data_IF_748085860324
#
_entry.id   IF_748085860324
#
_cell.length_a   1.000
_cell.length_b   1.000
_cell.length_c   1.000
_cell.angle_alpha   90.00
_cell.angle_beta   90.00
_cell.angle_gamma   90.00
#
_symmetry.space_group_name_H-M   'P 1'
#
loop_
_entity.id
_entity.type
_entity.pdbx_description
1 polymer ?
#
# COMPACT_ATOMS: atom_id res chain seq x y z
N UNK A 1 1.91 7.19 -8.54
CA UNK A 1 1.50 8.45 -8.20
C UNK A 1 0.55 9.19 -9.75
N UNK A 2 0.71 9.49 -10.89
CA UNK A 2 -0.05 9.97 -11.85
C UNK A 2 -1.47 8.33 -11.81
N UNK A 3 -1.41 7.76 -11.13
CA UNK A 3 -2.46 6.97 -11.03
C UNK A 3 -4.09 7.20 -10.12
N UNK A 4 -3.24 7.77 -9.90
CA UNK A 4 -4.16 8.72 -7.96
C UNK A 4 -4.45 9.81 -8.56
N UNK A 5 -4.19 10.44 -10.46
CA UNK A 5 -4.74 11.87 -10.60
C UNK A 5 -4.13 13.12 -10.01
N UNK A 6 -2.63 12.92 -9.14
CA UNK A 6 -1.87 14.35 -9.09
C UNK A 6 -0.77 14.15 -9.92
N UNK A 7 -0.17 15.56 -10.43
CA UNK A 7 1.10 15.45 -11.45
C UNK A 7 1.79 15.99 -10.82
N UNK A 8 2.64 15.70 -9.29
CA UNK A 8 3.91 16.31 -8.75
C UNK A 8 4.82 16.15 -9.99
N UNK A 9 5.89 17.19 -9.95
CA UNK A 9 7.30 17.48 -10.21
C UNK A 9 8.47 16.33 -10.09
N UNK A 10 9.40 15.81 -10.77
CA UNK A 10 10.33 15.12 -10.58
C UNK A 10 10.90 15.19 -8.93
N UNK A 11 10.63 16.47 -8.92
CA UNK A 11 11.37 17.29 -7.71
C UNK A 11 10.78 17.58 -6.55
N UNK A 12 9.47 16.95 -7.09
CA UNK A 12 8.67 17.07 -5.90
C UNK A 12 8.40 14.97 -5.09
N UNK A 13 8.77 14.75 -5.94
CA UNK A 13 8.88 13.01 -5.94
C UNK A 13 10.08 12.36 -5.16
N UNK A 14 10.97 13.46 -5.45
CA UNK A 14 12.28 12.78 -4.61
C UNK A 14 12.06 13.83 -3.57
N UNK A 15 11.38 14.71 -3.31
CA UNK A 15 11.41 15.33 -1.90
C UNK A 15 10.22 14.16 -1.05
N UNK A 16 9.52 13.52 -1.44
CA UNK A 16 8.54 12.89 -1.13
C UNK A 16 9.16 11.88 -0.88
N UNK A 17 10.25 10.92 -1.52
CA UNK A 17 11.03 9.94 -1.49
C UNK A 17 11.87 9.95 -0.23
N UNK A 18 12.48 10.90 -0.23
CA UNK A 18 13.42 11.38 0.83
C UNK A 18 13.08 11.90 2.31
N UNK A 19 11.63 12.25 1.85
CA UNK A 19 11.30 12.15 4.03
C UNK A 19 10.45 11.24 4.02
N UNK A 20 10.71 10.05 3.64
CA UNK A 20 9.93 8.44 4.09
C UNK A 20 10.81 7.79 4.06
N UNK A 21 11.78 7.32 2.76
CA UNK A 21 12.99 6.61 2.67
C UNK A 21 13.47 6.64 3.80
N UNK A 22 13.42 5.99 4.79
CA UNK A 22 14.07 5.66 6.22
C UNK A 22 15.18 4.90 6.17
N UNK A 23 15.50 4.06 4.99
CA UNK A 23 17.14 3.14 4.57
C UNK A 23 17.87 4.19 4.00
N UNK A 24 17.49 5.60 3.34
CA UNK A 24 17.60 6.38 2.09
C UNK A 24 18.42 5.16 1.13
N UNK A 25 17.52 4.03 0.62
CA UNK A 25 17.78 3.24 -0.57
C UNK A 25 17.55 3.92 -1.49
N UNK A 26 16.74 4.82 -1.72
CA UNK A 26 16.37 5.83 -2.92
C UNK A 26 14.75 5.29 -3.66
N UNK A 27 13.96 4.13 -2.65
CA UNK A 27 12.99 4.16 -3.14
C UNK A 27 12.29 3.83 -1.79
N UNK A 28 10.85 3.70 -1.98
CA UNK A 28 9.95 3.21 -0.93
C UNK A 28 9.73 1.96 -1.39
N UNK A 29 10.27 1.35 -0.21
CA UNK A 29 9.39 -0.31 -0.05
C UNK A 29 8.43 -0.38 0.85
N UNK A 30 8.04 -1.62 1.02
CA UNK A 30 6.38 -1.68 1.50
C UNK A 30 6.28 -1.10 3.21
N UNK A 31 7.32 -1.43 3.77
CA UNK A 31 6.98 -0.66 5.11
C UNK A 31 7.02 0.77 5.06
N UNK A 32 8.35 1.41 4.18
CA UNK A 32 8.06 2.62 3.95
C UNK A 32 6.96 3.13 3.29
N UNK A 33 6.39 2.15 2.41
CA UNK A 33 4.82 3.21 2.34
C UNK A 33 4.07 3.06 2.86
N UNK A 34 3.92 2.26 3.96
CA UNK A 34 2.94 1.42 5.35
C UNK A 34 2.95 2.97 5.70
N UNK A 35 4.37 3.07 6.54
CA UNK A 35 4.60 4.53 6.63
C UNK A 35 4.26 5.98 6.40
N UNK A 36 4.47 5.99 5.12
CA UNK A 36 3.76 6.99 3.97
C UNK A 36 2.80 7.15 4.07
N UNK A 37 1.74 6.23 4.02
CA UNK A 37 0.01 6.54 4.47
C UNK A 37 -0.12 6.37 6.03
N UNK A 38 0.57 5.40 6.47
CA UNK A 38 -0.12 5.53 8.21
C UNK A 38 0.50 7.74 8.84
N UNK A 39 1.79 8.28 7.98
CA UNK A 39 2.00 8.96 8.20
C UNK A 39 1.08 10.43 7.94
N UNK A 40 0.23 10.04 6.57
CA UNK A 40 -0.50 11.06 6.15
C UNK A 40 -1.64 10.93 6.96
N UNK A 41 -2.03 9.92 7.34
CA UNK A 41 -3.49 9.19 8.07
C UNK A 41 -3.72 10.09 9.24
N UNK A 42 -2.46 11.21 9.89
CA UNK A 42 -2.42 12.11 10.84
C UNK A 42 -3.56 13.28 10.75
N UNK A 43 -4.11 13.66 9.63
CA UNK A 43 -4.77 14.83 9.31
C UNK A 43 -6.61 14.24 8.93
N UNK A 44 -7.30 13.47 10.11
CA UNK A 44 -8.48 13.90 10.09
C UNK A 44 -9.42 12.91 9.24
N UNK A 45 -8.94 12.17 7.94
CA UNK A 45 -9.97 10.98 7.35
C UNK A 45 -9.35 9.52 7.20
N UNK A 46 -8.51 9.20 8.07
CA UNK A 46 -7.79 7.86 8.00
C UNK A 46 -8.49 6.87 7.13
N UNK A 47 -10.35 6.93 7.55
CA UNK A 47 -11.16 5.98 7.41
C UNK A 47 -11.37 5.91 5.98
N UNK A 48 -11.60 7.42 5.36
CA UNK A 48 -11.63 7.47 4.14
C UNK A 48 -10.98 7.34 3.26
N UNK A 49 -9.43 8.05 3.48
CA UNK A 49 -8.54 7.77 2.58
C UNK A 49 -7.88 5.69 2.65
N UNK A 50 -8.25 4.87 4.02
CA UNK A 50 -7.64 3.71 3.85
C UNK A 50 -9.30 2.90 2.89
N UNK A 51 -10.27 3.75 3.22
CA UNK A 51 -11.55 3.32 2.00
C UNK A 51 -11.04 3.54 0.51
N UNK A 52 -10.48 4.60 0.40
CA UNK A 52 -9.96 4.55 -1.13
C UNK A 52 -8.69 4.20 -1.73
N UNK A 53 -7.58 3.55 -0.74
CA UNK A 53 -6.64 2.82 -0.90
C UNK A 53 -6.65 1.54 -0.92
N UNK A 54 -7.72 1.05 -0.39
CA UNK A 54 -8.32 -0.60 -0.51
C UNK A 54 -9.17 -0.51 -2.14
N UNK A 55 -10.00 0.44 -2.40
CA UNK A 55 -10.59 0.24 -3.87
C UNK A 55 -9.43 0.74 -4.79
N UNK A 56 -8.49 0.90 -4.19
CA UNK A 56 -7.30 1.00 -5.56
C UNK A 56 -6.45 -0.75 -5.40
N UNK A 57 -6.20 -1.10 -4.62
CA UNK A 57 -6.38 -2.46 -4.37
C UNK A 57 -7.32 -3.24 -5.13
N UNK A 58 -8.67 -3.45 -4.34
CA UNK A 58 -9.59 -4.20 -5.06
C UNK A 58 -10.20 -3.67 -6.33
N UNK A 59 -9.70 -4.22 -7.15
CA UNK A 59 -10.11 -3.62 -8.44
C UNK A 59 -11.34 -3.95 -9.17
N UNK A 60 -11.65 -5.47 -8.80
CA UNK A 60 -12.41 -6.47 -8.94
C UNK A 60 -14.20 -5.89 -8.79
N UNK A 61 -13.87 -5.25 -6.97
CA UNK A 61 -14.50 -4.58 -6.57
C UNK A 61 -14.99 -5.67 -4.97
N UNK A 62 -14.69 -7.26 -4.83
CA UNK A 62 -14.79 -8.34 -4.38
C UNK A 62 -15.16 -7.98 -3.02
N UNK A 63 -14.27 -6.96 -2.58
CA UNK A 63 -14.41 -6.39 -0.68
C UNK A 63 -13.20 -7.14 -0.65
N UNK A 64 -12.54 -8.13 -0.92
CA UNK A 64 -10.67 -8.54 -0.28
C UNK A 64 -9.75 -8.25 -1.57
N UNK A 65 -8.54 -8.25 -1.55
CA UNK A 65 -7.52 -8.06 -1.44
C UNK A 65 -6.86 -9.48 -2.21
N UNK A 66 -6.79 -9.66 -3.16
CA UNK A 66 -6.47 -11.09 -3.62
C UNK A 66 -4.44 -10.60 -3.85
N UNK A 67 -3.86 -12.23 -3.91
CA UNK A 67 -2.42 -11.79 -4.43
C UNK A 67 -2.20 -11.43 -5.55
N UNK A 68 -2.91 -11.73 -6.26
CA UNK A 68 -2.90 -11.09 -7.91
C UNK A 68 -3.27 -9.71 -7.70
N UNK A 69 -4.05 -9.07 -6.97
CA UNK A 69 -4.65 -7.61 -6.77
C UNK A 69 -3.31 -6.94 -6.49
N UNK A 70 -2.97 -7.55 -5.73
CA UNK A 70 -2.07 -6.78 -4.58
C UNK A 70 -0.51 -6.76 -5.61
N UNK A 71 -0.13 -8.05 -6.14
CA UNK A 71 0.93 -8.08 -7.34
C UNK A 71 0.54 -6.98 -8.32
N UNK A 72 -1.10 -6.59 -8.93
CA UNK A 72 -0.34 -5.91 -9.92
C UNK A 72 -0.59 -4.40 -9.26
N UNK A 73 -0.96 -4.24 -8.32
CA UNK A 73 -0.86 -2.80 -7.74
C UNK A 73 0.54 -2.23 -7.29
N UNK A 74 1.12 -3.53 -6.56
CA UNK A 74 2.84 -3.33 -6.42
C UNK A 74 3.38 -2.85 -7.99
N UNK A 75 3.14 -4.01 -8.51
CA UNK A 75 4.41 -3.52 -10.15
C UNK A 75 3.17 -2.30 -11.22
N UNK A 76 2.22 -1.98 -11.10
CA UNK A 76 1.93 -0.70 -11.38
C UNK A 76 2.63 0.66 -10.30
N UNK A 77 2.51 0.35 -9.49
CA UNK A 77 3.74 0.94 -8.81
C UNK A 77 5.08 1.27 -8.79
N UNK A 78 5.77 0.43 -9.75
CA UNK A 78 6.75 0.39 -9.83
C UNK A 78 8.17 -0.53 -9.30
N UNK A 79 6.88 -0.90 -8.00
CA UNK A 79 7.75 -1.99 -6.76
C UNK A 79 7.77 -4.00 -7.81
N UNK A 80 8.86 -4.01 -8.26
CA UNK A 80 8.46 -5.70 -8.52
C UNK A 80 8.67 -6.48 -7.66
N UNK A 81 7.68 -6.78 -6.92
CA UNK A 81 8.01 -8.14 -6.01
C UNK A 81 7.93 -9.47 -6.88
N UNK A 82 8.32 -10.51 -6.06
CA UNK A 82 8.02 -11.43 -6.44
C UNK A 82 7.16 -12.20 -5.61
N UNK A 83 6.32 -13.40 -6.53
CA UNK A 83 5.40 -14.20 -6.02
C UNK A 83 5.57 -14.44 -4.62
N UNK A 84 6.47 -14.84 -4.29
CA UNK A 84 7.20 -15.37 -3.03
C UNK A 84 6.88 -14.58 -2.26
N UNK A 85 7.55 -13.09 -1.97
CA UNK A 85 7.38 -12.06 -1.36
C UNK A 85 5.82 -11.87 -1.26
N UNK A 86 4.91 -11.65 -1.85
CA UNK A 86 3.60 -11.45 -1.71
C UNK A 86 2.60 -12.18 -1.49
N UNK A 87 3.06 -13.61 -1.37
CA UNK A 87 2.80 -14.57 -0.59
C UNK A 87 3.45 -14.38 0.80
N UNK A 88 4.39 -14.14 1.43
CA UNK A 88 4.86 -14.09 2.99
C UNK A 88 3.70 -12.69 3.34
N UNK A 89 3.51 -11.74 2.45
CA UNK A 89 3.04 -10.42 2.92
C UNK A 89 1.45 -10.85 3.00
N UNK A 90 0.98 -11.31 2.33
CA UNK A 90 -0.49 -12.35 2.36
C UNK A 90 -0.91 -13.39 3.76
N UNK A 91 -0.23 -13.64 3.48
CA UNK A 91 0.45 -14.68 4.97
C UNK A 91 0.72 -13.67 6.35
N UNK A 92 1.22 -13.00 6.57
CA UNK A 92 1.39 -11.85 7.33
C UNK A 92 0.25 -10.83 7.65
N UNK A 93 -0.54 -10.58 6.73
CA UNK A 93 -1.87 -9.92 6.34
C UNK A 93 -3.04 -10.46 6.69
N UNK A 94 -3.16 -11.64 6.34
CA UNK A 94 -4.44 -12.76 6.35
C UNK A 94 -4.60 -13.42 8.29
N UNK A 95 -5.28 -12.95 8.34
CA UNK A 95 -5.38 -13.54 10.69
C UNK A 95 -6.31 -14.54 9.98
N UNK A 96 -7.46 -14.57 9.24
CA UNK A 96 -8.63 -15.43 9.22
C UNK A 96 -8.01 -16.60 7.96
N UNK A 97 -7.15 -16.88 7.63
CA UNK A 97 -6.48 -17.98 6.42
C UNK A 97 -7.56 -17.65 5.26
N UNK A 98 -8.26 -17.02 4.55
CA UNK A 98 -8.98 -17.71 3.70
C UNK A 98 -7.94 -16.87 2.39
N UNK A 99 -6.96 -16.73 2.47
CA UNK A 99 -5.20 -16.36 1.53
C UNK A 99 -5.64 -14.62 0.40
N UNK A 100 -7.26 -14.37 1.26
CA UNK A 100 -7.08 -12.68 0.81
C UNK A 100 -6.87 -12.01 1.91
N UNK A 101 -7.19 -10.35 1.28
CA UNK A 101 -7.10 -9.50 2.56
C UNK A 101 -8.28 -9.08 2.78
N UNK A 102 -8.79 -8.99 3.68
CA UNK A 102 -10.30 -7.81 4.14
C UNK A 102 -9.84 -6.51 4.04
N UNK A 103 -11.17 -5.86 3.96
CA UNK A 103 -10.71 -4.39 4.68
C UNK A 103 -10.39 -4.28 6.27
N UNK A 104 -11.09 -5.22 6.84
CA UNK A 104 -10.16 -4.87 8.56
C UNK A 104 -9.15 -5.53 8.48
N UNK A 105 -8.65 -6.87 7.98
CA UNK A 105 -7.68 -6.97 8.07
C UNK A 105 -6.65 -5.83 7.41
N UNK A 106 -6.73 -5.43 6.24
CA UNK A 106 -5.80 -4.26 5.70
C UNK A 106 -5.67 -2.87 6.54
N UNK A 107 -7.51 -2.62 7.55
CA UNK A 107 -7.65 -1.46 8.70
C UNK A 107 -5.99 -1.98 9.60
N UNK A 108 -6.40 -3.34 10.00
CA UNK A 108 -6.07 -3.85 11.41
C UNK A 108 -4.00 -3.52 11.03
N UNK A 109 -3.59 -3.88 9.74
CA UNK A 109 -2.67 -3.70 9.13
C UNK A 109 -2.08 -2.23 9.31
N UNK A 110 -2.45 -1.30 8.39
CA UNK A 110 -2.35 0.02 8.68
C UNK A 110 -2.42 1.07 9.82
N UNK A 111 -3.13 0.50 11.18
CA UNK A 111 -3.15 1.35 12.41
C UNK A 111 -2.47 0.40 13.35
N UNK A 112 -1.60 -0.92 12.73
CA UNK A 112 -0.52 -1.56 14.03
C UNK A 112 0.41 -0.75 14.02
N UNK A 113 0.70 0.04 15.07
CA UNK A 113 1.73 0.87 15.46
C UNK A 113 2.52 -0.81 16.05
#
# INVERSE_FOLDING_TARGET
MRSLGLNPSDTELTDMVNEVDADNNGTIDFNEFLNLMAVKVQVGDAEEELKNAFKVFDRDGSGTISAEELRHVLTSLGENMTAAEIDEMIQMADKNGDGTIDYDEFASIMMRE
#
